data_IF_800140246554
#
_entry.id   IF_800140246554
#
_cell.length_a   1.000
_cell.length_b   1.000
_cell.length_c   1.000
_cell.angle_alpha   90.00
_cell.angle_beta   90.00
_cell.angle_gamma   90.00
#
_symmetry.space_group_name_H-M   'P 1'
#
loop_
_entity.id
_entity.type
_entity.pdbx_description
1 polymer ?
#
# COMPACT_ATOMS: atom_id res chain seq x y z
N UNK A 1 -6.31 -53.21 -57.75
CA UNK A 1 -7.60 -53.16 -56.65
C UNK A 1 -6.88 -52.35 -55.15
N UNK A 2 -7.77 -50.90 -55.32
CA UNK A 2 -7.37 -50.32 -54.19
C UNK A 2 -7.79 -50.89 -52.88
N UNK A 3 -6.98 -50.87 -52.02
CA UNK A 3 -7.73 -50.01 -50.08
C UNK A 3 -7.28 -49.61 -49.79
N UNK A 4 -8.34 -48.59 -49.44
CA UNK A 4 -7.54 -47.08 -48.39
C UNK A 4 -7.46 -47.55 -46.89
N UNK A 5 -6.38 -46.97 -46.28
CA UNK A 5 -6.23 -47.21 -44.65
C UNK A 5 -6.93 -45.93 -44.53
N UNK A 6 -7.85 -45.98 -43.48
CA UNK A 6 -8.98 -45.51 -42.53
C UNK A 6 -7.66 -44.93 -41.45
N UNK A 7 -7.07 -43.77 -41.61
CA UNK A 7 -6.54 -43.01 -40.56
C UNK A 7 -7.39 -42.57 -39.38
N UNK A 8 -7.89 -43.21 -38.03
CA UNK A 8 -8.56 -42.47 -37.26
C UNK A 8 -8.09 -41.47 -36.62
N UNK A 9 -8.20 -39.98 -37.02
CA UNK A 9 -7.85 -38.82 -35.41
C UNK A 9 -8.91 -38.91 -34.88
N UNK A 10 -8.55 -39.00 -33.80
CA UNK A 10 -8.75 -38.72 -32.13
C UNK A 10 -8.59 -36.86 -32.43
N UNK A 11 -9.58 -36.19 -32.00
CA UNK A 11 -9.80 -35.07 -31.84
C UNK A 11 -9.58 -35.14 -30.07
N UNK A 12 -8.82 -34.70 -29.33
CA UNK A 12 -8.45 -34.68 -28.28
C UNK A 12 -9.16 -33.06 -27.72
N UNK A 13 -9.75 -32.73 -27.32
CA UNK A 13 -10.25 -31.36 -26.67
C UNK A 13 -9.07 -31.25 -26.18
N UNK A 14 -8.76 -29.70 -26.29
CA UNK A 14 -7.89 -28.90 -25.72
C UNK A 14 -8.06 -28.25 -24.80
N UNK A 15 -8.18 -29.13 -23.67
CA UNK A 15 -7.48 -28.18 -22.28
C UNK A 15 -7.71 -26.70 -22.46
N UNK A 16 -8.11 -26.56 -22.32
CA UNK A 16 -8.37 -24.80 -21.36
C UNK A 16 -8.02 -25.29 -20.33
N UNK A 17 -6.59 -24.77 -19.67
CA UNK A 17 -6.10 -24.99 -18.25
C UNK A 17 -7.29 -23.77 -17.46
N UNK A 18 -8.48 -24.10 -16.77
CA UNK A 18 -8.93 -23.25 -15.98
C UNK A 18 -7.89 -23.02 -15.14
N UNK A 19 -7.65 -21.49 -14.80
CA UNK A 19 -6.76 -20.79 -13.61
C UNK A 19 -7.34 -21.63 -12.21
N UNK A 20 -5.80 -21.65 -11.53
CA UNK A 20 -6.15 -21.67 -10.20
C UNK A 20 -6.73 -20.49 -9.83
N UNK A 21 -7.04 -20.68 -8.97
CA UNK A 21 -8.23 -19.43 -8.14
C UNK A 21 -7.30 -18.68 -6.80
N UNK A 22 -6.84 -17.48 -7.48
CA UNK A 22 -5.75 -17.38 -6.28
C UNK A 22 -6.83 -16.50 -4.98
N UNK A 23 -6.91 -17.20 -4.09
CA UNK A 23 -7.57 -16.50 -2.69
C UNK A 23 -5.99 -16.32 -2.09
N UNK A 24 -5.80 -15.00 -1.70
CA UNK A 24 -5.45 -14.71 -0.37
C UNK A 24 -6.37 -14.41 0.39
N UNK A 25 -5.54 -15.26 1.87
CA UNK A 25 -6.50 -15.50 3.10
C UNK A 25 -6.37 -14.17 3.93
N UNK A 26 -7.36 -13.42 4.47
CA UNK A 26 -6.88 -12.12 4.87
C UNK A 26 -7.04 -11.81 6.12
N UNK A 27 -5.69 -12.67 6.52
CA UNK A 27 -5.04 -12.58 7.71
C UNK A 27 -5.32 -13.21 9.00
N UNK A 28 -7.25 -13.79 8.61
CA UNK A 28 -7.78 -14.96 9.17
C UNK A 28 -7.41 -16.12 9.48
N UNK A 29 -7.19 -17.35 9.61
CA UNK A 29 -7.17 -18.95 9.68
C UNK A 29 -8.22 -19.66 8.55
N UNK A 30 -9.00 -18.82 8.12
CA UNK A 30 -10.28 -19.67 6.98
C UNK A 30 -9.50 -19.36 5.50
N UNK A 31 -8.81 -20.05 5.17
CA UNK A 31 -8.62 -20.57 3.36
C UNK A 31 -10.10 -20.89 2.89
N UNK A 32 -10.74 -20.78 2.94
CA UNK A 32 -12.09 -21.80 2.31
C UNK A 32 -11.51 -22.36 0.92
N UNK A 33 -11.26 -23.50 0.56
CA UNK A 33 -11.45 -24.37 -1.01
C UNK A 33 -12.38 -24.24 -1.57
N UNK A 34 -12.87 -23.85 -2.44
CA UNK A 34 -13.39 -23.97 -3.42
C UNK A 34 -15.07 -24.22 -3.30
N UNK A 35 -15.84 -22.83 -3.38
CA UNK A 35 -17.37 -23.29 -3.68
C UNK A 35 -17.66 -22.77 -4.98
N UNK A 36 -17.47 -23.59 -5.90
CA UNK A 36 -17.86 -23.60 -7.03
C UNK A 36 -19.52 -23.14 -6.95
N UNK A 37 -19.88 -21.60 -6.59
CA UNK A 37 -21.69 -21.39 -6.73
C UNK A 37 -22.09 -21.85 -8.39
N UNK A 38 -23.18 -22.63 -8.36
CA UNK A 38 -23.75 -22.90 -9.27
C UNK A 38 -25.04 -22.12 -9.21
N UNK A 39 -25.17 -20.47 -9.83
CA UNK A 39 -25.80 -20.10 -10.13
C UNK A 39 -27.24 -20.58 -10.66
N UNK A 40 -28.02 -20.87 -10.04
CA UNK A 40 -29.19 -21.46 -10.07
C UNK A 40 -30.28 -20.13 -10.63
N UNK A 41 -30.56 -19.75 -11.91
CA UNK A 41 -30.75 -19.04 -12.46
C UNK A 41 -32.86 -19.21 -12.20
N UNK A 42 -33.10 -17.91 -11.41
CA UNK A 42 -34.58 -17.83 -11.45
C UNK A 42 -34.55 -16.35 -11.31
N UNK A 43 -34.85 -15.28 -11.94
CA UNK A 43 -35.76 -13.93 -12.03
C UNK A 43 -36.24 -13.91 -13.64
N UNK A 44 -37.59 -14.25 -13.25
CA UNK A 44 -38.26 -13.68 -14.49
C UNK A 44 -38.51 -12.44 -15.29
N UNK A 45 -38.80 -11.82 -16.46
CA UNK A 45 -38.59 -10.98 -17.23
C UNK A 45 -40.01 -10.18 -16.63
N UNK A 46 -39.39 -9.11 -16.65
CA UNK A 46 -40.58 -7.42 -17.05
C UNK A 46 -39.83 -6.36 -17.74
N UNK A 47 -40.23 -6.11 -18.76
CA UNK A 47 -39.81 -5.46 -20.20
C UNK A 47 -40.12 -3.95 -19.83
N UNK A 48 -39.27 -2.67 -19.91
CA UNK A 48 -39.87 -1.16 -20.01
C UNK A 48 -38.91 -0.95 -20.85
N UNK A 49 -39.54 -0.15 -22.22
CA UNK A 49 -38.49 0.36 -22.80
C UNK A 49 -38.15 1.77 -22.94
N UNK A 50 -37.21 2.17 -23.22
CA UNK A 50 -37.01 3.55 -22.73
C UNK A 50 -35.80 3.84 -23.82
N UNK A 51 -36.49 5.13 -24.64
CA UNK A 51 -36.02 5.81 -25.62
C UNK A 51 -34.90 6.39 -26.28
N UNK A 52 -34.09 6.57 -27.00
CA UNK A 52 -32.78 6.90 -27.38
C UNK A 52 -33.10 8.42 -27.86
N UNK A 53 -32.31 9.25 -27.35
CA UNK A 53 -31.89 10.87 -28.11
C UNK A 53 -30.54 11.24 -28.05
N UNK A 54 -29.69 10.98 -29.02
CA UNK A 54 -28.63 11.99 -29.04
C UNK A 54 -28.20 13.17 -28.97
N UNK A 55 -27.51 14.06 -28.05
CA UNK A 55 -27.14 15.32 -28.53
C UNK A 55 -25.63 15.48 -28.58
N UNK A 56 -25.60 15.20 -30.43
CA UNK A 56 -24.22 16.32 -30.82
C UNK A 56 -24.14 17.68 -30.29
N UNK A 57 -22.97 18.28 -29.51
CA UNK A 57 -23.06 19.51 -29.93
C UNK A 57 -21.59 20.03 -30.42
N UNK A 58 -21.49 21.11 -31.64
CA UNK A 58 -20.13 21.33 -32.44
C UNK A 58 -19.04 22.78 -31.98
N UNK A 59 -18.07 22.30 -32.14
CA UNK A 59 -16.94 23.12 -32.05
C UNK A 59 -16.70 24.75 -32.64
N UNK A 60 -17.02 25.83 -31.89
CA UNK A 60 -16.82 26.73 -32.20
C UNK A 60 -15.01 27.61 -31.99
N UNK A 61 -14.38 27.63 -33.09
CA UNK A 61 -12.82 28.09 -33.59
C UNK A 61 -13.33 29.83 -33.22
N UNK A 62 -12.45 30.61 -32.98
CA UNK A 62 -11.97 31.72 -33.00
C UNK A 62 -10.51 32.47 -32.65
N UNK A 63 -10.32 33.02 -33.84
CA UNK A 63 -8.58 33.32 -34.05
C UNK A 63 -8.85 34.86 -33.91
N UNK A 64 -7.93 35.98 -32.87
CA UNK A 64 -7.67 36.96 -33.50
C UNK A 64 -6.24 37.12 -32.45
N UNK A 65 -4.95 37.83 -33.23
CA UNK A 65 -4.36 38.67 -33.77
C UNK A 65 -3.69 39.63 -33.22
N UNK A 66 -2.70 39.92 -33.09
CA UNK A 66 -1.32 40.58 -32.82
C UNK A 66 -1.13 42.47 -33.07
N UNK A 67 -0.72 42.86 -32.52
CA UNK A 67 -0.43 44.49 -32.25
C UNK A 67 0.67 44.47 -31.35
N UNK A 68 1.84 45.41 -32.38
CA UNK A 68 3.15 45.65 -31.69
C UNK A 68 3.05 46.97 -31.19
N UNK A 69 3.86 47.36 -30.12
CA UNK A 69 4.86 48.45 -30.21
C UNK A 69 4.20 49.90 -29.64
N UNK A 70 5.22 50.51 -28.89
CA UNK A 70 6.62 50.85 -28.38
C UNK A 70 7.22 51.13 -27.35
N UNK A 71 8.62 51.22 -26.92
CA UNK A 71 9.37 51.39 -26.22
C UNK A 71 9.11 52.43 -25.40
N UNK A 72 9.15 52.74 -24.39
CA UNK A 72 10.36 53.59 -23.49
C UNK A 72 11.30 53.60 -22.22
N UNK A 73 12.60 54.25 -22.54
CA UNK A 73 13.96 53.93 -21.77
C UNK A 73 13.61 54.86 -20.59
N UNK A 74 14.14 55.03 -19.30
CA UNK A 74 14.77 55.63 -18.58
C UNK A 74 15.65 55.49 -17.40
N UNK A 75 16.91 55.44 -17.32
CA UNK A 75 17.76 55.17 -16.24
C UNK A 75 18.02 55.55 -14.99
N UNK A 76 18.30 54.71 -13.80
CA UNK A 76 18.97 55.05 -13.13
C UNK A 76 18.73 56.02 -11.88
N UNK A 77 18.51 55.77 -10.89
CA UNK A 77 19.38 56.27 -9.74
C UNK A 77 19.11 55.10 -8.21
N UNK A 78 20.56 55.19 -7.49
CA UNK A 78 21.03 54.19 -6.42
C UNK A 78 20.79 54.86 -5.13
N UNK A 79 20.00 53.89 -4.10
CA UNK A 79 20.19 54.49 -2.71
C UNK A 79 19.90 53.34 -2.14
N UNK A 80 21.51 53.34 -1.92
CA UNK A 80 21.35 52.33 -0.54
C UNK A 80 21.00 52.54 0.84
N UNK A 81 20.58 51.46 1.64
CA UNK A 81 20.07 51.56 2.83
C UNK A 81 20.60 50.14 3.56
N UNK A 82 21.24 49.81 3.64
CA UNK A 82 21.97 48.95 4.39
C UNK A 82 21.48 48.66 5.93
N UNK A 83 20.40 48.52 6.34
CA UNK A 83 19.95 48.03 7.76
C UNK A 83 20.28 46.73 8.04
N UNK A 84 21.13 46.64 8.53
CA UNK A 84 21.73 45.24 9.38
C UNK A 84 20.88 44.56 10.87
N UNK A 85 19.98 44.18 10.50
CA UNK A 85 19.07 43.54 11.18
C UNK A 85 19.61 42.01 11.97
N UNK A 86 20.96 41.79 12.42
CA UNK A 86 22.04 40.91 13.02
C UNK A 86 20.07 39.75 13.71
N UNK A 87 19.48 39.16 13.30
CA UNK A 87 19.03 38.25 13.96
C UNK A 87 19.51 37.00 13.53
N UNK A 88 20.02 36.78 15.17
CA UNK A 88 20.81 35.76 15.49
C UNK A 88 19.96 34.21 15.25
N UNK A 89 19.58 33.53 13.96
CA UNK A 89 18.67 32.66 13.95
C UNK A 89 19.88 31.49 14.04
N UNK A 90 19.37 31.23 15.92
CA UNK A 90 19.87 29.97 16.42
C UNK A 90 19.10 29.02 15.79
N UNK A 91 19.94 28.03 14.59
CA UNK A 91 19.12 26.89 14.27
C UNK A 91 19.06 26.03 15.21
N UNK A 92 18.31 25.93 16.09
CA UNK A 92 18.08 25.14 17.43
C UNK A 92 17.38 23.80 16.70
N UNK A 93 18.02 23.08 16.27
CA UNK A 93 17.85 21.60 15.84
C UNK A 93 16.68 21.41 16.73
N UNK A 94 15.29 21.49 16.41
CA UNK A 94 14.12 20.59 16.89
C UNK A 94 14.46 19.65 17.26
N UNK A 95 14.76 19.09 18.75
CA UNK A 95 14.70 17.24 18.89
C UNK A 95 12.95 17.07 18.66
N UNK A 96 12.74 16.49 17.36
CA UNK A 96 11.28 16.25 17.03
C UNK A 96 11.33 14.28 17.43
N UNK A 97 10.71 14.84 18.45
CA UNK A 97 10.48 12.79 18.70
C UNK A 97 9.26 13.18 18.18
N UNK A 98 8.84 11.99 17.81
CA UNK A 98 7.49 11.61 16.91
C UNK A 98 6.52 11.81 17.90
N UNK A 99 5.30 12.11 18.26
CA UNK A 99 4.36 11.59 18.81
C UNK A 99 2.96 10.76 18.57
N UNK A 100 3.20 11.09 17.18
CA UNK A 100 2.30 10.15 16.50
C UNK A 100 2.37 9.18 15.30
N UNK A 101 2.13 7.91 15.07
CA UNK A 101 2.30 7.16 14.21
C UNK A 101 0.81 6.82 13.35
N UNK A 102 0.31 7.24 11.98
CA UNK A 102 -0.80 7.31 11.59
C UNK A 102 -0.61 6.15 10.58
N UNK A 103 -0.65 5.15 10.55
CA UNK A 103 -1.11 3.62 9.70
C UNK A 103 -2.07 3.26 8.87
N UNK A 104 -1.62 3.24 7.28
CA UNK A 104 -2.59 2.52 6.64
C UNK A 104 -1.57 1.77 5.89
N UNK A 105 -2.29 0.57 6.08
CA UNK A 105 -1.71 -1.01 5.34
C UNK A 105 -2.37 -2.17 5.51
N UNK A 106 -2.02 -2.95 4.41
CA UNK A 106 -2.69 -4.35 4.39
C UNK A 106 -2.93 -5.42 5.44
N UNK A 107 -2.26 -5.21 6.63
CA UNK A 107 -2.01 -5.98 7.43
C UNK A 107 -3.25 -6.16 8.60
N UNK A 108 -3.23 -7.08 9.28
CA UNK A 108 -4.75 -7.27 10.03
C UNK A 108 -5.01 -6.22 11.10
N UNK A 109 -5.99 -5.39 11.34
CA UNK A 109 -6.12 -4.62 12.03
C UNK A 109 -5.95 -5.17 13.25
N UNK A 110 -4.97 -4.16 14.18
CA UNK A 110 -4.64 -4.29 15.29
C UNK A 110 -6.10 -3.99 15.99
N UNK A 111 -6.05 -4.36 16.92
CA UNK A 111 -7.28 -4.36 18.35
C UNK A 111 -6.76 -2.90 18.85
N UNK A 112 -6.87 -1.65 18.44
CA UNK A 112 -6.82 -0.87 18.84
C UNK A 112 -8.76 0.00 18.59
N UNK A 113 -9.11 0.31 19.88
CA UNK A 113 -10.47 0.51 20.24
C UNK A 113 -11.07 1.63 18.94
N UNK A 114 -12.19 0.59 18.69
CA UNK A 114 -13.13 1.08 17.99
C UNK A 114 -13.33 3.20 18.13
N UNK A 115 -13.20 4.02 17.16
CA UNK A 115 -13.30 5.32 17.91
C UNK A 115 -15.01 5.67 18.13
N UNK A 116 -15.97 5.02 18.20
CA UNK A 116 -17.05 4.86 18.64
C UNK A 116 -17.05 4.67 20.15
N UNK A 117 -16.28 3.91 21.29
CA UNK A 117 -16.18 4.28 22.31
C UNK A 117 -15.28 4.76 23.10
N UNK A 118 -16.12 6.21 23.46
CA UNK A 118 -15.62 7.30 23.99
C UNK A 118 -14.61 7.08 25.07
N UNK A 119 -14.26 5.53 25.81
CA UNK A 119 -13.46 5.48 26.29
C UNK A 119 -12.10 5.07 26.35
N UNK A 120 -10.93 5.95 26.76
CA UNK A 120 -9.64 6.11 26.96
C UNK A 120 -8.88 4.56 25.70
N UNK A 121 -8.52 5.82 24.80
CA UNK A 121 -6.95 5.20 24.12
C UNK A 121 -6.10 4.58 24.80
N UNK A 122 -6.36 2.90 24.47
CA UNK A 122 -5.87 1.88 25.41
C UNK A 122 -4.12 2.17 25.09
N UNK A 123 -3.51 3.17 25.92
CA UNK A 123 -2.04 3.02 25.73
C UNK A 123 -1.33 1.60 25.33
N UNK A 124 -0.64 1.68 24.44
CA UNK A 124 0.56 0.65 23.74
C UNK A 124 0.21 -0.59 24.64
N UNK A 125 -1.16 -1.25 24.58
CA UNK A 125 -0.85 -2.92 25.23
C UNK A 125 -0.98 -3.66 24.08
N UNK A 126 0.75 -4.04 23.79
CA UNK A 126 0.55 -5.30 23.19
C UNK A 126 -0.44 -6.08 23.50
N UNK A 127 -1.49 -6.64 23.22
CA UNK A 127 -2.11 -7.70 23.59
C UNK A 127 -2.64 -8.61 22.08
N UNK A 128 -1.61 -9.30 21.88
CA UNK A 128 -1.90 -10.74 21.07
C UNK A 128 -0.55 -11.62 20.99
N UNK A 129 -0.61 -12.78 20.78
CA UNK A 129 0.72 -13.90 20.61
C UNK A 129 1.00 -13.56 18.92
N UNK A 130 0.21 -12.60 18.37
CA UNK A 130 0.88 -12.41 17.19
C UNK A 130 1.31 -10.82 16.88
N UNK A 131 2.16 -10.30 17.33
CA UNK A 131 2.66 -8.35 17.09
C UNK A 131 2.99 -8.66 15.95
N UNK A 132 2.64 -7.32 15.30
CA UNK A 132 3.14 -6.50 14.58
C UNK A 132 4.18 -5.86 14.18
N UNK A 133 4.54 -5.48 12.99
CA UNK A 133 6.06 -4.10 12.76
C UNK A 133 5.46 -2.79 13.61
N UNK A 134 3.86 -2.75 13.78
CA UNK A 134 3.84 -1.49 14.44
C UNK A 134 3.74 -1.21 15.66
N UNK A 135 3.69 -2.48 16.65
CA UNK A 135 3.77 -3.07 17.59
C UNK A 135 4.99 -3.03 18.25
N UNK A 136 5.85 -3.80 17.23
CA UNK A 136 7.58 -3.47 17.76
C UNK A 136 8.05 -2.19 17.61
N UNK A 137 7.40 -1.33 16.53
CA UNK A 137 8.17 0.01 16.79
C UNK A 137 7.63 0.72 17.99
N UNK A 138 6.39 0.59 18.15
CA UNK A 138 5.54 1.59 19.52
C UNK A 138 5.68 1.27 20.54
N UNK A 139 6.18 -0.13 20.91
CA UNK A 139 6.18 -0.61 22.19
C UNK A 139 7.73 -1.03 22.48
N UNK A 140 8.47 -1.35 21.52
CA UNK A 140 10.00 -1.63 21.69
C UNK A 140 11.07 -0.85 21.09
N UNK A 141 11.03 -0.05 20.23
CA UNK A 141 11.89 0.98 19.68
C UNK A 141 11.62 2.26 19.70
N UNK A 142 10.07 2.76 20.20
CA UNK A 142 10.44 4.17 20.70
C UNK A 142 10.84 4.52 21.34
N UNK A 143 11.41 5.89 21.10
CA UNK A 143 12.43 6.63 21.88
C UNK A 143 11.65 7.17 22.94
N UNK A 144 10.24 7.86 22.58
CA UNK A 144 9.39 8.82 23.62
C UNK A 144 7.82 7.54 23.70
N UNK A 145 6.48 8.37 23.95
CA UNK A 145 5.32 7.67 24.38
C UNK A 145 4.93 8.09 22.70
N UNK A 146 4.71 7.13 21.98
CA UNK A 146 3.88 7.66 20.28
C UNK A 146 3.00 6.73 20.66
N UNK A 147 1.70 7.60 20.34
CA UNK A 147 0.39 7.16 19.77
C UNK A 147 0.29 7.02 18.60
N UNK A 148 -0.40 5.49 18.35
CA UNK A 148 -0.79 4.81 17.08
C UNK A 148 -2.21 5.09 16.65
N UNK A 149 -2.92 5.21 15.74
CA UNK A 149 -3.89 5.49 14.60
C UNK A 149 -3.66 4.72 13.76
N UNK A 150 -3.88 3.43 13.57
CA UNK A 150 -3.91 2.57 12.68
C UNK A 150 -5.40 2.31 11.98
N UNK A 151 -5.38 2.28 10.44
CA UNK A 151 -6.79 2.38 9.76
C UNK A 151 -6.27 0.85 9.14
N UNK A 152 -5.40 0.22 9.07
CA UNK A 152 -5.47 -0.93 8.42
C UNK A 152 -6.35 -1.57 8.55
N UNK A 153 -6.78 -2.45 7.25
CA UNK A 153 -7.35 -3.35 6.79
C UNK A 153 -7.10 -4.86 6.09
N UNK A 154 -6.97 -6.09 6.97
CA UNK A 154 -6.19 -7.53 6.31
C UNK A 154 -6.78 -7.37 4.83
N UNK A 155 -6.17 -8.00 3.91
CA UNK A 155 -6.64 -8.45 2.87
C UNK A 155 -6.59 -6.88 1.78
N UNK A 156 -6.64 -5.53 1.95
CA UNK A 156 -6.80 -4.49 1.55
C UNK A 156 -5.75 -4.34 0.25
N UNK A 157 -6.44 -3.67 -1.11
CA UNK A 157 -5.71 -3.31 -2.04
C UNK A 157 -5.87 -1.76 -1.87
N UNK A 158 -4.99 -1.25 -3.23
CA UNK A 158 -5.10 -0.20 -3.50
C UNK A 158 -6.39 0.97 -3.78
N UNK A 159 -7.09 0.20 -4.36
CA UNK A 159 -8.68 0.53 -4.86
C UNK A 159 -9.06 -0.72 -5.49
N UNK A 160 -10.65 -1.06 -4.35
CA UNK A 160 -10.76 -2.46 -4.83
C UNK A 160 -11.41 -2.39 -6.31
N UNK A 161 -11.55 -1.15 -7.21
CA UNK A 161 -11.86 -1.16 -8.55
C UNK A 161 -11.47 -1.45 -9.64
N UNK A 162 -9.88 -1.45 -8.90
CA UNK A 162 -8.05 -1.19 -9.94
C UNK A 162 -7.93 -3.10 -9.88
N UNK A 163 -8.00 -3.25 -8.24
CA UNK A 163 -7.90 -4.79 -7.65
C UNK A 163 -8.99 -5.19 -6.91
N UNK A 164 -9.67 -6.09 -7.09
CA UNK A 164 -10.74 -6.85 -6.09
C UNK A 164 -10.04 -6.78 -4.95
N UNK A 165 -10.28 -6.96 -3.76
CA UNK A 165 -9.86 -7.69 -2.71
C UNK A 165 -10.43 -8.51 -2.47
N UNK A 166 -9.95 -9.73 -1.59
CA UNK A 166 -10.26 -11.17 -1.47
C UNK A 166 -11.80 -11.03 -1.11
N UNK A 167 -12.09 -10.07 -0.20
CA UNK A 167 -13.82 -10.34 0.32
C UNK A 167 -14.24 -8.61 -0.04
N UNK A 168 -15.30 -8.70 -0.48
CA UNK A 168 -16.35 -7.56 -0.73
C UNK A 168 -16.23 -6.67 0.42
N UNK A 169 -16.23 -6.99 1.38
CA UNK A 169 -16.17 -6.59 3.04
C UNK A 169 -14.48 -5.54 3.42
N UNK A 170 -13.69 -6.01 2.81
CA UNK A 170 -12.55 -5.55 3.02
C UNK A 170 -12.03 -4.03 2.34
N UNK A 171 -12.14 -3.03 3.33
CA UNK A 171 -11.50 -1.26 2.77
C UNK A 171 -10.32 -1.50 2.52
N UNK A 172 -10.49 -0.40 1.39
CA UNK A 172 -9.05 -0.82 0.36
C UNK A 172 -8.28 0.38 0.83
N UNK A 173 -7.07 0.98 0.28
CA UNK A 173 -6.70 2.42 0.90
C UNK A 173 -7.20 3.23 0.28
N UNK A 174 -8.05 3.39 -0.72
CA UNK A 174 -8.81 4.84 -0.87
C UNK A 174 -10.06 4.97 0.49
N UNK A 175 -10.73 3.61 1.11
CA UNK A 175 -11.72 3.49 2.09
C UNK A 175 -10.94 4.11 3.49
N UNK A 176 -9.57 3.51 3.20
CA UNK A 176 -8.99 3.71 4.72
C UNK A 176 -8.55 5.41 4.77
N UNK A 177 -8.07 5.89 3.83
CA UNK A 177 -7.65 7.56 3.68
C UNK A 177 -9.02 8.37 3.82
N UNK A 178 -10.38 7.50 3.59
CA UNK A 178 -11.65 8.46 3.96
C UNK A 178 -11.68 8.49 5.05
N UNK A 179 -11.54 7.17 6.08
CA UNK A 179 -11.43 7.01 7.57
C UNK A 179 -10.40 7.93 8.47
N UNK A 180 -9.33 8.32 7.49
CA UNK A 180 -8.40 8.88 8.12
C UNK A 180 -8.95 10.45 8.29
N UNK A 181 -9.47 10.80 6.71
CA UNK A 181 -10.03 12.06 6.56
C UNK A 181 -11.31 12.63 7.66
N UNK A 182 -12.05 11.36 7.69
CA UNK A 182 -13.20 11.55 8.71
C UNK A 182 -12.99 12.16 10.11
N UNK A 183 -12.05 11.37 10.91
CA UNK A 183 -11.39 11.13 12.25
C UNK A 183 -10.26 11.64 12.26
N UNK A 184 -9.40 12.23 11.96
CA UNK A 184 -8.42 12.70 12.11
C UNK A 184 -8.46 14.55 11.11
N UNK A 185 -9.13 14.98 10.45
CA UNK A 185 -8.59 15.72 9.63
C UNK A 185 -9.82 17.04 9.77
N UNK A 186 -10.33 18.28 10.63
CA UNK A 186 -8.53 18.49 10.93
C UNK A 186 -8.05 17.56 12.05
N UNK A 187 -7.37 17.79 12.36
CA UNK A 187 -6.45 17.14 14.19
C UNK A 187 -7.59 17.56 14.96
N UNK A 188 -8.10 16.46 15.80
CA UNK A 188 -9.33 16.62 16.88
C UNK A 188 -8.24 16.83 18.09
N UNK A 189 -9.12 17.07 18.96
CA UNK A 189 -8.33 17.81 20.52
C UNK A 189 -7.96 16.35 21.10
N UNK A 190 -8.14 14.74 20.53
CA UNK A 190 -7.88 13.41 21.16
C UNK A 190 -6.71 12.93 20.30
N UNK A 191 -6.37 14.08 19.10
CA UNK A 191 -5.59 13.77 18.47
C UNK A 191 -5.00 14.94 17.83
N UNK A 192 -4.11 15.75 18.68
CA UNK A 192 -3.88 16.91 17.75
C UNK A 192 -2.38 16.51 17.48
N UNK A 193 -2.16 15.91 16.10
CA UNK A 193 -0.73 15.73 15.20
C UNK A 193 -0.70 16.66 14.30
N UNK A 194 0.14 17.17 13.82
CA UNK A 194 0.98 18.38 13.67
C UNK A 194 2.19 17.86 12.47
N UNK A 195 2.42 19.05 11.24
CA UNK A 195 3.20 18.75 10.71
C UNK A 195 4.90 17.94 10.94
N UNK A 196 4.95 18.87 12.84
CA UNK A 196 6.09 18.20 12.63
C UNK A 196 6.14 17.17 13.98
N UNK A 197 5.62 16.34 14.37
CA UNK A 197 5.35 15.69 15.41
C UNK A 197 4.67 13.89 14.83
N UNK A 198 3.91 13.68 13.50
CA UNK A 198 3.31 12.99 12.98
C UNK A 198 4.21 12.58 12.08
N UNK A 199 3.86 11.47 11.72
CA UNK A 199 4.73 10.04 10.75
C UNK A 199 3.46 9.67 10.32
N UNK A 200 3.57 9.83 8.69
CA UNK A 200 2.31 8.80 7.92
C UNK A 200 3.01 7.78 7.33
N UNK A 201 2.81 6.89 8.19
CA UNK A 201 3.16 5.39 7.34
C UNK A 201 2.42 4.08 6.77
N UNK A 202 2.42 3.76 5.37
CA UNK A 202 1.67 3.47 4.40
C UNK A 202 2.45 2.04 4.02
N UNK A 203 1.62 1.04 4.25
CA UNK A 203 2.21 -0.11 3.47
C UNK A 203 1.50 -0.57 2.69
N UNK A 204 1.43 -0.66 1.42
CA UNK A 204 0.13 -1.50 0.42
C UNK A 204 1.01 -1.82 -0.97
N UNK A 205 -0.25 -2.48 -1.33
CA UNK A 205 0.53 -3.17 -2.62
C UNK A 205 0.79 -4.28 -2.80
N UNK A 206 0.88 -4.80 -1.72
CA UNK A 206 1.00 -6.43 -1.45
C UNK A 206 -0.16 -7.72 -2.28
N UNK A 207 -0.93 -7.00 -2.12
CA UNK A 207 -2.70 -7.70 -2.07
C UNK A 207 -2.63 -6.80 -3.86
N UNK A 208 -2.56 -5.53 -4.26
CA UNK A 208 -2.67 -5.41 -5.83
C UNK A 208 -2.07 -6.31 -6.74
N UNK A 209 -0.56 -6.75 -6.06
CA UNK A 209 0.78 -7.36 -6.73
C UNK A 209 -0.08 -9.11 -6.23
N UNK A 210 -0.13 -9.73 -5.59
CA UNK A 210 -0.40 -11.14 -5.18
C UNK A 210 -2.03 -11.30 -5.88
N UNK A 211 -2.63 -10.87 -6.13
CA UNK A 211 -3.91 -10.57 -6.78
C UNK A 211 -4.07 -10.36 -8.53
N UNK A 212 -2.98 -9.67 -8.58
CA UNK A 212 -2.95 -9.59 -10.06
C UNK A 212 -1.44 -9.48 -11.49
N UNK A 213 -0.72 -10.10 -10.46
CA UNK A 213 0.54 -10.67 -11.41
C UNK A 213 -0.03 -11.42 -12.00
N UNK A 214 -0.91 -12.30 -12.07
CA UNK A 214 -0.69 -12.92 -13.49
C UNK A 214 -1.94 -12.57 -14.49
N UNK A 215 -2.28 -11.02 -14.43
CA UNK A 215 -2.91 -10.61 -15.53
C UNK A 215 -1.84 -10.27 -16.55
N UNK A 216 -2.64 -10.38 -18.12
CA UNK A 216 -1.95 -10.27 -19.28
C UNK A 216 -1.64 -8.57 -19.31
N UNK A 217 -2.46 -7.98 -18.91
CA UNK A 217 -2.03 -6.57 -18.47
C UNK A 217 -1.47 -6.20 -17.13
N UNK A 218 -0.80 -7.33 -16.73
CA UNK A 218 -0.26 -6.69 -14.93
C UNK A 218 0.85 -5.56 -15.19
N UNK A 219 1.61 -4.79 -15.82
CA UNK A 219 2.20 -3.32 -15.80
C UNK A 219 1.47 -2.03 -15.87
N UNK A 220 0.39 -2.31 -16.72
CA UNK A 220 -0.59 -1.09 -16.74
C UNK A 220 -1.67 -1.04 -15.33
N UNK A 221 -2.10 -2.28 -14.77
CA UNK A 221 -2.46 -2.67 -13.76
C UNK A 221 -1.87 -1.72 -12.94
N UNK A 222 -0.59 -2.50 -12.13
CA UNK A 222 0.27 -1.73 -11.36
C UNK A 222 0.69 -0.28 -11.33
N UNK A 223 0.89 0.50 -12.71
CA UNK A 223 0.95 1.90 -13.04
C UNK A 223 -0.31 2.40 -12.77
N UNK A 224 -1.67 1.84 -12.63
CA UNK A 224 -2.76 2.51 -12.18
C UNK A 224 -3.11 2.44 -10.80
N UNK A 225 -2.17 1.40 -10.03
CA UNK A 225 -2.49 0.85 -8.89
C UNK A 225 -1.05 1.98 -7.85
N UNK A 226 -0.28 2.47 -8.78
CA UNK A 226 1.22 3.28 -8.14
C UNK A 226 0.57 4.74 -8.15
N UNK A 227 -0.05 5.11 -9.35
CA UNK A 227 -0.67 6.58 -9.33
C UNK A 227 -2.01 6.47 -8.69
N UNK A 228 -3.08 5.80 -8.09
CA UNK A 228 -3.97 5.66 -7.30
C UNK A 228 -3.76 5.80 -6.46
N UNK A 229 -2.58 5.28 -5.13
CA UNK A 229 -1.90 5.26 -4.69
C UNK A 229 -1.07 6.50 -3.81
N UNK A 230 -0.42 7.41 -4.82
CA UNK A 230 -0.13 8.55 -4.43
C UNK A 230 -1.03 9.94 -4.65
N UNK A 231 -2.30 9.53 -5.28
CA UNK A 231 -3.55 10.45 -5.45
C UNK A 231 -3.92 10.34 -3.63
N UNK A 232 -4.13 9.24 -3.47
CA UNK A 232 -4.57 9.33 -1.35
C UNK A 232 -3.06 9.19 -0.81
N UNK A 233 -1.86 9.32 -0.89
CA UNK A 233 -1.60 10.24 0.13
C UNK A 233 -1.14 11.78 -0.25
N UNK A 234 -1.37 12.57 -1.28
CA UNK A 234 -1.47 13.77 -2.00
C UNK A 234 -2.77 14.05 -1.20
N UNK A 235 -3.85 13.43 -0.64
CA UNK A 235 -5.21 14.07 0.33
C UNK A 235 -4.39 14.04 1.96
N UNK A 236 -3.82 13.11 2.51
CA UNK A 236 -2.95 13.54 3.40
C UNK A 236 -2.07 14.99 3.60
N UNK A 237 -1.05 14.81 2.49
CA UNK A 237 -0.21 16.50 2.06
C UNK A 237 -1.21 17.51 2.17
N UNK A 238 -2.16 17.03 1.41
CA UNK A 238 -3.02 18.71 1.45
C UNK A 238 -3.79 19.14 2.58
N UNK A 239 -4.13 17.81 3.66
CA UNK A 239 -4.51 18.13 4.93
C UNK A 239 -3.73 18.44 6.13
N UNK A 240 -2.43 18.14 5.96
CA UNK A 240 -1.17 19.13 6.67
C UNK A 240 -0.25 17.47 7.00
N UNK A 241 -0.09 16.74 6.48
CA UNK A 241 0.83 16.17 6.92
C UNK A 241 2.48 16.34 6.24
N UNK A 242 3.34 15.69 6.42
CA UNK A 242 4.86 16.80 6.36
C UNK A 242 5.74 15.31 6.29
N UNK A 243 5.81 14.27 7.11
CA UNK A 243 6.45 13.22 6.74
C UNK A 243 5.81 11.70 6.56
N UNK A 244 6.27 11.15 5.69
CA UNK A 244 6.02 10.00 5.01
C UNK A 244 6.54 9.06 5.29
N UNK A 245 6.37 7.68 5.61
CA UNK A 245 6.97 6.49 5.56
C UNK A 245 6.45 5.54 4.43
N UNK A 246 6.95 5.13 3.61
CA UNK A 246 6.47 4.29 2.35
C UNK A 246 7.48 2.81 2.45
N UNK A 247 6.65 1.65 3.03
CA UNK A 247 7.04 0.13 2.44
C UNK A 247 7.18 0.17 1.55
N UNK A 248 8.00 -1.12 1.01
CA UNK A 248 7.92 -1.48 -0.46
C UNK A 248 7.23 -2.75 -0.23
N UNK A 249 6.74 -3.31 -1.26
CA UNK A 249 6.21 -4.75 -1.36
C UNK A 249 7.02 -5.75 -0.81
N UNK A 250 7.02 -6.63 0.42
CA UNK A 250 7.79 -7.56 0.27
C UNK A 250 8.11 -8.97 -0.76
N UNK A 251 9.20 -9.71 -0.63
CA UNK A 251 9.52 -10.32 -1.27
C UNK A 251 8.54 -11.42 -1.40
N UNK A 252 7.10 -11.55 -1.39
CA UNK A 252 6.43 -12.19 -1.67
C UNK A 252 6.55 -13.92 -2.27
N UNK A 253 7.50 -13.78 -2.97
CA UNK A 253 7.78 -15.01 -3.94
C UNK A 253 7.97 -16.17 -3.19
N UNK A 254 8.69 -15.18 -2.23
CA UNK A 254 9.43 -16.38 -0.79
C UNK A 254 8.55 -17.07 0.28
N UNK A 255 6.90 -16.81 -0.23
CA UNK A 255 5.61 -17.05 0.92
C UNK A 255 5.88 -18.61 0.62
N UNK A 256 5.71 -19.21 1.78
CA UNK A 256 5.34 -20.77 1.33
C UNK A 256 4.29 -21.16 0.67
N UNK A 257 3.03 -20.55 0.27
CA UNK A 257 2.32 -20.35 -0.82
C UNK A 257 2.82 -20.32 -2.35
N UNK A 258 3.24 -19.45 -2.27
CA UNK A 258 4.31 -19.05 -4.04
C UNK A 258 5.08 -20.25 -4.29
N UNK A 259 6.06 -21.12 -3.18
CA UNK A 259 6.94 -21.54 -3.51
C UNK A 259 6.25 -22.92 -3.83
N UNK A 260 4.83 -23.46 -3.18
CA UNK A 260 4.05 -24.32 -3.28
C UNK A 260 3.76 -24.50 -5.14
N UNK A 261 3.68 -23.32 -5.78
CA UNK A 261 3.17 -23.57 -6.80
C UNK A 261 3.64 -23.71 -8.32
N UNK A 262 4.96 -23.35 -7.38
CA UNK A 262 6.39 -23.96 -7.82
C UNK A 262 7.13 -22.74 -8.63
N UNK A 263 8.48 -23.25 -9.78
CA UNK A 263 9.84 -22.31 -9.60
C UNK A 263 8.97 -21.50 -11.07
N UNK A 264 8.34 -21.39 -11.73
CA UNK A 264 7.72 -20.21 -12.53
C UNK A 264 6.86 -19.67 -11.79
N UNK A 265 6.47 -19.64 -11.06
CA UNK A 265 5.43 -19.02 -10.21
C UNK A 265 6.37 -18.16 -9.11
N UNK A 266 7.18 -18.24 -8.62
CA UNK A 266 8.13 -17.87 -7.97
C UNK A 266 8.85 -16.70 -8.35
N UNK A 267 9.40 -17.09 -9.95
CA UNK A 267 10.02 -15.91 -10.99
C UNK A 267 8.86 -15.04 -11.45
N UNK A 268 7.85 -15.23 -11.34
CA UNK A 268 6.54 -14.23 -12.45
C UNK A 268 6.27 -13.46 -10.80
N UNK A 269 6.15 -13.74 -10.18
CA UNK A 269 5.89 -13.27 -8.63
C UNK A 269 6.93 -12.10 -8.41
N UNK A 270 8.32 -12.75 -8.78
CA UNK A 270 9.43 -11.95 -7.98
C UNK A 270 9.33 -11.04 -8.83
N UNK A 271 9.09 -10.98 -10.33
CA UNK A 271 9.05 -9.57 -11.93
C UNK A 271 8.54 -9.21 -10.98
N UNK A 272 7.04 -9.14 -11.04
CA UNK A 272 6.04 -8.66 -10.67
C UNK A 272 5.94 -7.72 -9.43
N UNK A 273 6.82 -8.27 -8.57
CA UNK A 273 7.11 -7.24 -6.83
C UNK A 273 8.38 -6.32 -7.62
N UNK A 274 9.66 -6.84 -8.02
CA UNK A 274 10.72 -5.37 -8.54
C UNK A 274 9.73 -4.63 -9.57
N UNK A 275 8.82 -4.82 -10.29
CA UNK A 275 8.13 -3.85 -11.00
C UNK A 275 7.34 -2.90 -10.70
N UNK A 276 6.66 -3.18 -9.68
CA UNK A 276 6.15 -2.76 -8.56
C UNK A 276 6.64 -1.58 -7.67
N UNK A 277 7.55 -2.49 -7.15
CA UNK A 277 8.60 -1.51 -5.90
C UNK A 277 9.42 -0.79 -7.13
N UNK A 278 9.71 -0.61 -7.75
CA UNK A 278 10.35 0.33 -8.83
C UNK A 278 9.33 1.65 -9.07
N UNK A 279 8.21 1.64 -9.34
CA UNK A 279 7.33 2.33 -9.66
C UNK A 279 7.00 2.93 -8.50
N UNK A 280 6.63 2.23 -7.19
CA UNK A 280 6.37 2.61 -6.00
C UNK A 280 7.51 3.93 -5.92
N UNK A 281 8.55 3.44 -5.88
CA UNK A 281 9.89 4.21 -5.32
C UNK A 281 10.20 5.36 -6.32
N UNK A 282 9.85 5.23 -7.55
CA UNK A 282 9.86 6.59 -8.32
C UNK A 282 8.91 7.40 -8.45
N UNK A 283 7.52 6.81 -8.14
CA UNK A 283 7.01 7.87 -7.36
C UNK A 283 6.60 8.75 -6.00
N UNK A 284 7.39 7.56 -5.40
CA UNK A 284 7.62 8.45 -4.11
C UNK A 284 9.03 9.65 -4.27
N UNK A 285 9.94 9.65 -4.97
CA UNK A 285 11.00 10.57 -5.19
C UNK A 285 9.84 11.63 -6.49
N UNK A 286 9.39 11.20 -7.19
CA UNK A 286 8.22 12.72 -7.63
C UNK A 286 7.14 13.15 -6.78
N UNK A 287 6.63 12.73 -5.87
CA UNK A 287 6.07 12.98 -4.65
C UNK A 287 6.85 13.99 -3.88
N UNK A 288 8.17 13.74 -3.52
CA UNK A 288 8.80 14.14 -2.73
C UNK A 288 9.10 15.47 -3.59
N UNK A 289 9.46 15.51 -4.57
CA UNK A 289 9.68 16.57 -5.79
C UNK A 289 8.76 17.76 -5.73
N UNK A 290 7.83 17.13 -5.65
CA UNK A 290 6.40 17.91 -6.19
C UNK A 290 5.76 18.77 -4.77
N UNK A 291 5.94 18.18 -3.62
CA UNK A 291 5.56 18.37 -2.45
C UNK A 291 6.46 18.89 -1.07
N UNK A 292 6.20 20.28 -1.61
CA UNK A 292 7.37 20.96 -0.77
C UNK A 292 7.16 20.77 0.61
N UNK A 293 8.38 20.65 1.83
CA UNK A 293 8.46 20.34 3.09
C UNK A 293 7.73 19.15 3.41
N UNK A 294 8.05 18.49 2.18
CA UNK A 294 7.54 17.00 2.90
C UNK A 294 9.42 16.31 3.38
N UNK A 295 9.15 15.79 4.02
CA UNK A 295 9.28 14.37 4.58
C UNK A 295 9.44 12.80 3.88
N UNK A 296 10.27 12.41 2.94
CA UNK A 296 10.00 11.25 2.45
C UNK A 296 10.56 10.14 2.69
N UNK A 297 10.65 8.74 3.18
CA UNK A 297 11.41 8.23 3.73
C UNK A 297 10.76 6.45 2.67
N UNK A 298 11.58 6.00 1.85
CA UNK A 298 11.08 4.85 1.60
C UNK A 298 11.92 3.50 2.24
N UNK A 299 11.32 2.55 2.50
CA UNK A 299 11.73 1.14 3.68
C UNK A 299 11.91 0.08 2.47
N UNK A 300 12.94 -0.36 2.09
CA UNK A 300 13.04 -1.62 1.66
C UNK A 300 12.73 -2.69 2.66
N UNK A 301 11.73 -3.60 2.00
CA UNK A 301 11.30 -4.67 3.35
C UNK A 301 11.87 -5.94 2.87
N UNK A 302 12.62 -5.84 1.39
CA UNK A 302 13.75 -7.45 1.16
C UNK A 302 14.24 -7.59 2.16
N UNK A 303 15.08 -6.17 2.61
CA UNK A 303 16.27 -6.56 3.56
C UNK A 303 16.08 -7.27 4.63
N UNK A 304 14.99 -6.81 5.68
CA UNK A 304 14.80 -7.74 6.66
C UNK A 304 13.91 -9.20 6.07
N UNK A 305 13.42 -9.33 5.47
CA UNK A 305 12.62 -10.63 4.94
C UNK A 305 14.34 -11.30 4.48
N UNK A 306 14.70 -10.90 3.76
CA UNK A 306 15.80 -12.18 3.38
C UNK A 306 16.52 -12.37 4.54
N UNK A 307 16.98 -11.52 5.09
CA UNK A 307 17.90 -11.26 6.50
C UNK A 307 17.11 -12.81 6.90
N UNK A 308 16.02 -12.63 7.47
CA UNK A 308 15.77 -14.11 8.25
C UNK A 308 15.68 -15.19 7.18
N UNK A 309 15.14 -15.46 6.19
CA UNK A 309 14.57 -16.26 5.55
C UNK A 309 16.53 -16.93 4.82
N UNK A 310 17.66 -16.62 4.35
CA UNK A 310 18.82 -16.70 4.70
C UNK A 310 19.22 -17.58 6.12
N UNK A 311 18.76 -16.91 7.26
CA UNK A 311 19.44 -17.89 8.47
C UNK A 311 18.14 -18.20 9.05
N UNK A 312 17.08 -18.83 9.01
CA UNK A 312 15.48 -19.13 9.85
C UNK A 312 16.25 -19.81 10.77
N UNK A 313 17.32 -20.36 11.38
CA UNK A 313 17.44 -20.77 13.08
C UNK A 313 17.93 -19.94 13.74
N UNK A 314 19.00 -18.95 13.16
CA UNK A 314 18.74 -17.97 14.32
C UNK A 314 17.65 -17.04 14.59
N UNK A 315 16.92 -17.13 13.75
CA UNK A 315 15.41 -16.15 14.16
C UNK A 315 14.06 -17.15 14.70
N UNK A 316 14.57 -18.44 15.23
CA UNK A 316 14.21 -19.15 15.81
C UNK A 316 13.35 -20.44 14.87
N UNK A 317 13.42 -20.10 13.53
CA UNK A 317 12.43 -21.32 12.32
C UNK A 317 13.21 -22.52 12.27
N UNK A 318 13.01 -23.67 12.41
CA UNK A 318 13.67 -24.75 11.77
C UNK A 318 14.08 -24.29 10.29
N UNK A 319 13.14 -23.93 9.60
CA UNK A 319 13.53 -23.63 7.75
C UNK A 319 12.81 -22.29 7.24
N UNK A 320 13.18 -21.80 6.31
CA UNK A 320 12.39 -20.89 5.86
C UNK A 320 10.98 -20.84 5.26
N UNK A 321 10.44 -22.34 5.26
CA UNK A 321 9.26 -21.96 4.58
C UNK A 321 8.31 -22.19 5.87
N UNK A 322 8.62 -22.88 6.99
CA UNK A 322 8.04 -23.45 8.39
C UNK A 322 6.90 -22.25 8.61
N UNK A 323 5.38 -22.91 8.85
CA UNK A 323 4.67 -21.65 9.11
C UNK A 323 3.99 -22.11 10.21
N UNK A 324 3.78 -21.37 11.51
CA UNK A 324 2.69 -21.90 12.48
C UNK A 324 2.00 -20.83 12.96
N UNK A 325 0.53 -20.91 13.09
CA UNK A 325 -0.10 -19.83 13.53
C UNK A 325 0.37 -18.83 15.12
N UNK A 326 1.35 -19.27 15.71
CA UNK A 326 1.65 -18.87 16.89
C UNK A 326 2.69 -17.59 16.81
N UNK A 327 2.71 -17.73 15.46
CA UNK A 327 3.72 -16.66 14.52
C UNK A 327 5.36 -16.53 14.93
N UNK A 328 5.50 -17.39 16.19
CA UNK A 328 7.17 -17.65 16.97
C UNK A 328 7.53 -18.45 16.40
N UNK A 329 7.36 -19.48 16.52
CA UNK A 329 8.13 -20.95 16.20
C UNK A 329 8.61 -21.06 14.94
N UNK A 330 8.04 -20.24 13.82
CA UNK A 330 8.42 -19.98 12.05
C UNK A 330 8.60 -18.67 11.62
N UNK A 331 9.31 -18.55 10.46
CA UNK A 331 9.23 -17.31 10.07
C UNK A 331 8.14 -17.12 9.26
N UNK A 332 6.60 -17.82 9.17
CA UNK A 332 5.52 -17.23 8.39
C UNK A 332 4.81 -17.96 9.65
N UNK A 333 3.60 -16.68 9.90
CA UNK A 333 2.49 -16.99 10.87
C UNK A 333 1.67 -17.66 9.93
N UNK A 334 1.44 -17.68 9.05
CA UNK A 334 0.77 -18.68 8.10
C UNK A 334 1.59 -18.77 6.25
N UNK A 335 0.83 -19.53 5.68
CA UNK A 335 1.57 -19.79 4.28
C UNK A 335 1.87 -18.76 3.50
N UNK A 336 1.35 -17.17 3.78
CA UNK A 336 1.81 -16.12 3.09
C UNK A 336 2.63 -14.82 4.10
N UNK A 337 1.95 -14.93 5.72
CA UNK A 337 1.84 -13.45 6.38
C UNK A 337 3.53 -14.01 6.97
N UNK A 338 4.46 -12.80 7.47
CA UNK A 338 5.72 -13.03 7.95
C UNK A 338 4.93 -13.09 9.50
N UNK A 339 5.85 -13.71 10.57
CA UNK A 339 5.99 -13.92 11.96
C UNK A 339 6.48 -13.38 12.39
N UNK A 340 6.33 -13.12 13.61
CA UNK A 340 6.71 -12.14 14.35
C UNK A 340 8.51 -11.53 14.68
N UNK A 341 9.36 -12.75 14.20
CA UNK A 341 11.09 -12.53 14.39
C UNK A 341 11.36 -11.25 12.91
N UNK A 342 10.56 -11.36 11.53
CA UNK A 342 10.46 -10.49 10.43
C UNK A 342 10.05 -9.70 10.86
N UNK A 343 8.47 -9.56 11.26
CA UNK A 343 8.25 -7.86 11.78
C UNK A 343 9.01 -7.28 12.65
N UNK A 344 9.63 -8.00 14.01
CA UNK A 344 10.65 -6.99 14.87
C UNK A 344 11.89 -6.56 13.67
N UNK A 345 12.43 -7.55 12.69
CA UNK A 345 13.38 -7.08 12.10
C UNK A 345 13.58 -5.68 10.95
N UNK A 346 11.33 -5.51 10.67
CA UNK A 346 11.06 -4.69 9.68
C UNK A 346 11.26 -3.61 10.92
N UNK A 347 10.43 -3.87 12.06
CA UNK A 347 10.13 -2.41 12.94
C UNK A 347 11.74 -1.55 13.54
N UNK A 348 12.93 -2.77 13.23
CA UNK A 348 14.13 -1.70 14.12
C UNK A 348 14.64 -1.29 12.75
N UNK A 349 13.97 -1.90 11.55
CA UNK A 349 14.77 -1.12 10.40
C UNK A 349 14.11 0.52 10.47
N UNK A 350 12.64 0.28 10.41
CA UNK A 350 12.28 1.45 10.62
C UNK A 350 12.42 2.63 11.72
N UNK A 351 12.49 2.08 12.54
CA UNK A 351 13.32 2.64 13.80
C UNK A 351 14.37 3.54 13.69
N UNK A 352 15.20 2.72 12.88
CA UNK A 352 16.83 2.79 12.64
C UNK A 352 16.59 4.51 11.25
N UNK A 353 15.69 4.08 10.08
CA UNK A 353 15.92 4.71 9.07
C UNK A 353 15.04 6.11 9.56
N UNK A 354 14.07 6.41 10.74
CA UNK A 354 12.93 7.51 10.81
C UNK A 354 13.55 8.20 12.37
N UNK A 355 13.97 7.55 12.61
CA UNK A 355 14.52 7.74 14.67
C UNK A 355 13.53 7.76 15.46
N UNK A 356 12.35 6.97 14.84
CA UNK A 356 10.58 6.86 15.65
C UNK A 356 11.21 6.65 16.89
#
# INVERSE_FOLDING_TARGET
>A
MRFILLLSIVFAPAAFGQGLTWSQCGGIDQCLPGVASTAVSSSKSTSIKASSSSSTLSTVISRSSSTKGPTSTSSLTKISSTITSKTTSSSQAASTGWEYLISLEYTRKSIIPRLDDHERLQLGKVTSDTSQWIDYVIATYNKTLILSYNFAYGGATTDASLVTPYENTVLSFVDQTTEYSTYLVPPPSYAEWTASNALFAVWMGVNDVGNAWYASNWTAIAEAVVTRYFQEVEIMYQAGARNFLFLTVPPIQYTPLVIAEGTSDVTAVGDAVVYFNGLLTAAAASFKSANSGSTVYVYDTTTPFMTAINNPTAYGAPNATCFNGDGVSCLWFNNYHPGQAIHNLIAKGISALTGI
#
